data_IF_523415941918
#
_entry.id   IF_523415941918
#
_cell.length_a   1.000
_cell.length_b   1.000
_cell.length_c   1.000
_cell.angle_alpha   90.00
_cell.angle_beta   90.00
_cell.angle_gamma   90.00
#
_symmetry.space_group_name_H-M   'P 1'
#
loop_
_entity.id
_entity.type
_entity.pdbx_description
1 polymer ?
#
# COMPACT_ATOMS: atom_id res chain seq x y z
N UNK A 1 -48.16 -23.39 16.08
CA UNK A 1 -47.23 -22.15 15.65
C UNK A 1 -47.95 -21.16 14.72
N UNK A 2 -48.46 -19.64 15.10
CA UNK A 2 -48.97 -18.96 14.46
C UNK A 2 -48.27 -18.22 13.42
N UNK A 3 -48.73 -17.49 12.03
CA UNK A 3 -47.95 -17.10 10.74
C UNK A 3 -46.92 -16.03 11.40
N UNK A 4 -47.20 -15.50 12.87
CA UNK A 4 -46.56 -14.35 13.26
C UNK A 4 -45.33 -15.11 13.62
N UNK A 5 -45.37 -16.13 14.51
CA UNK A 5 -44.06 -17.15 14.82
C UNK A 5 -43.22 -17.34 14.07
N UNK A 6 -43.97 -17.78 12.92
CA UNK A 6 -42.93 -18.47 11.73
C UNK A 6 -42.49 -17.29 10.98
N UNK A 7 -43.37 -16.25 10.75
CA UNK A 7 -42.17 -15.02 9.95
C UNK A 7 -41.21 -14.77 11.15
N UNK A 8 -41.13 -14.77 12.26
CA UNK A 8 -40.20 -14.29 13.18
C UNK A 8 -39.12 -15.49 12.97
N UNK A 9 -39.39 -16.72 12.99
CA UNK A 9 -38.52 -17.91 12.95
C UNK A 9 -37.49 -17.60 11.88
N UNK A 10 -38.00 -17.35 10.70
CA UNK A 10 -37.43 -17.72 9.40
C UNK A 10 -36.94 -16.14 9.49
N UNK A 11 -37.10 -15.36 9.70
CA UNK A 11 -36.39 -14.03 9.63
C UNK A 11 -34.88 -14.12 10.63
N UNK A 12 -34.99 -14.69 11.95
CA UNK A 12 -34.21 -14.95 12.76
C UNK A 12 -33.13 -16.18 12.13
N UNK A 13 -33.49 -16.94 11.19
CA UNK A 13 -32.60 -17.74 10.58
C UNK A 13 -31.86 -17.27 9.32
N UNK A 14 -32.73 -16.15 9.01
CA UNK A 14 -32.25 -15.64 7.28
C UNK A 14 -31.16 -14.13 8.26
N UNK A 15 -31.14 -13.84 9.13
CA UNK A 15 -30.19 -13.19 10.10
C UNK A 15 -29.38 -13.60 10.59
N UNK A 16 -29.41 -15.32 11.21
CA UNK A 16 -28.24 -16.06 11.71
C UNK A 16 -27.36 -16.55 10.58
N UNK A 17 -27.94 -16.51 9.41
CA UNK A 17 -27.41 -16.84 8.35
C UNK A 17 -26.47 -16.11 7.19
N UNK A 18 -26.48 -15.04 8.09
CA UNK A 18 -25.74 -13.62 7.40
C UNK A 18 -24.44 -14.08 6.94
N UNK A 19 -23.88 -14.18 7.81
CA UNK A 19 -22.59 -14.40 7.89
C UNK A 19 -22.05 -15.71 6.50
N UNK A 20 -22.97 -16.63 6.19
CA UNK A 20 -23.19 -17.49 4.92
C UNK A 20 -23.12 -17.10 3.49
N UNK A 21 -24.18 -16.01 3.64
CA UNK A 21 -24.59 -15.49 2.04
C UNK A 21 -24.35 -14.20 2.37
N UNK A 22 -23.95 -13.42 3.37
CA UNK A 22 -23.33 -12.00 3.21
C UNK A 22 -22.36 -11.57 2.09
N UNK A 23 -21.16 -12.57 2.26
CA UNK A 23 -19.88 -12.66 1.43
C UNK A 23 -19.90 -12.42 0.01
N UNK A 24 -21.00 -13.84 -0.26
CA UNK A 24 -20.92 -14.13 -2.09
C UNK A 24 -21.79 -13.24 -2.76
N UNK A 25 -22.89 -12.50 -1.95
CA UNK A 25 -23.89 -11.07 -2.64
C UNK A 25 -22.97 -9.48 -2.56
N UNK A 26 -21.67 -9.84 -2.01
CA UNK A 26 -21.41 -8.28 -2.23
C UNK A 26 -21.80 -7.07 -1.60
N UNK A 27 -22.31 -7.10 -0.85
CA UNK A 27 -23.11 -5.93 -0.15
C UNK A 27 -22.97 -5.05 0.49
N UNK A 28 -21.09 -5.33 0.74
CA UNK A 28 -20.52 -3.79 1.12
C UNK A 28 -18.97 -3.26 0.45
N UNK A 29 -19.09 -3.77 -1.31
CA UNK A 29 -18.21 -3.35 -1.96
C UNK A 29 -16.87 -3.61 -2.07
N UNK A 30 -16.05 -3.94 -2.92
CA UNK A 30 -15.04 -3.75 -3.08
C UNK A 30 -13.73 -2.80 -2.17
N UNK A 31 -12.94 -3.08 -0.90
CA UNK A 31 -12.48 -2.43 -0.30
C UNK A 31 -11.19 -1.97 -0.53
N UNK A 32 -10.67 -2.21 -1.63
CA UNK A 32 -9.51 -1.59 -2.21
C UNK A 32 -9.20 -1.35 -3.56
N UNK A 33 -9.18 0.03 -4.38
CA UNK A 33 -8.72 0.29 -5.27
C UNK A 33 -7.85 0.70 -6.03
N UNK A 34 -6.95 -0.04 -6.62
CA UNK A 34 -5.95 0.22 -7.40
C UNK A 34 -5.68 1.33 -8.59
N UNK A 35 -5.03 2.20 -8.79
CA UNK A 35 -5.16 3.47 -9.19
C UNK A 35 -3.88 3.80 -10.55
N UNK A 36 -3.92 4.21 -11.27
CA UNK A 36 -2.83 4.80 -11.93
C UNK A 36 -2.61 6.42 -11.42
N UNK A 37 -1.28 6.77 -11.78
CA UNK A 37 -1.05 8.13 -11.94
C UNK A 37 0.09 8.15 -12.52
N UNK A 38 0.10 8.95 -13.85
CA UNK A 38 1.18 9.03 -14.48
C UNK A 38 2.72 10.04 -13.83
N UNK A 39 3.80 9.25 -13.79
CA UNK A 39 4.90 10.27 -13.35
C UNK A 39 5.64 10.96 -15.00
N UNK A 40 5.84 12.55 -14.33
CA UNK A 40 6.21 12.92 -15.55
C UNK A 40 7.74 13.74 -15.40
N UNK A 41 8.18 13.50 -16.36
CA UNK A 41 9.80 13.70 -16.51
C UNK A 41 9.96 14.91 -17.63
N UNK A 42 10.31 15.59 -16.83
CA UNK A 42 10.69 17.59 -17.54
C UNK A 42 11.86 17.64 -16.60
N UNK A 43 12.74 19.00 -17.90
CA UNK A 43 14.01 19.18 -17.50
C UNK A 43 15.07 18.68 -16.58
N UNK A 44 14.76 17.83 -16.86
CA UNK A 44 16.04 16.72 -16.23
C UNK A 44 15.19 16.23 -14.38
N UNK A 45 14.24 16.37 -14.33
CA UNK A 45 14.02 16.08 -12.75
C UNK A 45 12.55 15.01 -12.76
N UNK A 46 12.20 14.39 -12.02
CA UNK A 46 10.92 14.02 -12.14
C UNK A 46 9.94 14.38 -11.24
N UNK A 47 8.40 13.81 -11.26
CA UNK A 47 7.14 14.21 -10.78
C UNK A 47 6.17 13.94 -10.68
N UNK A 48 6.03 13.63 -9.52
CA UNK A 48 4.36 12.91 -9.08
C UNK A 48 3.42 13.59 -8.68
N UNK A 49 2.16 13.01 -9.19
CA UNK A 49 1.23 13.94 -8.60
C UNK A 49 0.85 14.07 -7.26
N UNK A 50 0.59 15.16 -6.51
CA UNK A 50 0.40 15.38 -4.55
C UNK A 50 -0.43 14.18 -4.40
N UNK A 51 -0.66 13.14 -4.17
CA UNK A 51 -1.66 12.24 -3.47
C UNK A 51 -1.38 11.93 -2.19
N UNK A 52 -2.35 11.61 -1.56
CA UNK A 52 -2.42 11.10 -0.12
C UNK A 52 -2.17 9.13 -0.22
N UNK A 53 -0.99 9.20 -0.73
CA UNK A 53 -0.28 7.53 -0.69
C UNK A 53 -0.26 7.46 0.77
N UNK A 54 -1.19 6.62 0.95
CA UNK A 54 -0.89 5.64 2.57
C UNK A 54 0.10 4.94 2.79
N UNK A 55 0.59 4.33 1.87
CA UNK A 55 2.05 3.76 1.63
C UNK A 55 2.87 4.71 0.65
N UNK A 56 3.90 5.11 0.84
CA UNK A 56 4.94 5.71 -0.48
C UNK A 56 4.79 5.08 -1.67
N UNK A 57 4.82 5.94 -2.60
CA UNK A 57 4.48 5.65 -3.72
C UNK A 57 5.76 4.77 -4.93
N UNK A 58 6.78 4.08 -4.47
CA UNK A 58 7.34 3.05 -4.01
C UNK A 58 8.84 2.71 -3.25
N UNK A 59 8.83 1.06 -2.79
CA UNK A 59 9.82 1.22 -2.00
C UNK A 59 11.31 0.89 -3.20
N UNK A 60 11.31 1.47 -4.71
CA UNK A 60 12.22 1.68 -5.18
C UNK A 60 13.23 2.55 -5.80
N UNK A 61 12.15 3.61 -5.19
CA UNK A 61 13.02 5.57 -5.34
C UNK A 61 13.30 5.24 -3.80
N UNK A 62 14.01 6.10 -3.02
CA UNK A 62 14.13 6.14 -1.55
C UNK A 62 13.57 7.66 -1.72
N UNK A 63 12.69 8.49 -0.31
CA UNK A 63 12.48 10.01 -0.17
C UNK A 63 11.53 10.35 -1.34
N UNK A 64 10.61 9.53 -2.15
CA UNK A 64 10.11 9.85 -3.24
C UNK A 64 8.39 10.08 -2.70
N UNK A 65 8.02 10.75 -1.70
CA UNK A 65 6.82 10.70 -1.17
C UNK A 65 6.18 12.04 -0.50
N UNK A 66 5.02 12.05 -0.37
CA UNK A 66 4.45 13.24 -0.04
C UNK A 66 4.38 12.98 1.49
N UNK A 67 4.71 12.13 1.98
CA UNK A 67 5.06 11.47 3.69
C UNK A 67 6.03 11.99 4.19
N UNK A 68 7.10 11.69 3.29
CA UNK A 68 8.19 12.04 3.51
C UNK A 68 8.81 13.25 4.43
N UNK A 69 8.38 13.81 5.68
CA UNK A 69 8.79 14.71 6.34
C UNK A 69 9.84 14.40 7.34
N UNK A 70 10.64 15.60 7.30
CA UNK A 70 12.21 15.46 8.79
C UNK A 70 11.44 14.81 9.83
N UNK A 71 10.40 14.56 10.56
CA UNK A 71 9.67 14.18 11.22
C UNK A 71 9.59 12.77 10.87
N UNK A 72 8.72 12.30 10.08
CA UNK A 72 8.54 10.92 9.98
C UNK A 72 9.86 10.19 9.18
N UNK A 73 10.75 11.05 8.42
CA UNK A 73 11.80 10.61 7.71
C UNK A 73 12.98 11.26 8.33
N UNK A 74 13.63 11.17 9.24
CA UNK A 74 15.50 11.11 9.51
C UNK A 74 16.60 11.05 8.41
N UNK A 75 16.04 10.19 8.11
CA UNK A 75 17.09 9.43 7.01
C UNK A 75 16.98 10.33 5.79
N UNK A 76 15.80 10.40 5.15
CA UNK A 76 15.86 11.18 3.97
C UNK A 76 16.34 12.85 4.07
N UNK A 77 16.07 13.53 5.21
CA UNK A 77 16.80 14.85 5.46
C UNK A 77 18.23 14.86 5.70
N UNK A 78 18.64 13.59 6.49
CA UNK A 78 20.20 13.52 6.22
C UNK A 78 20.95 13.21 5.29
N UNK A 79 20.08 12.29 4.40
CA UNK A 79 20.24 12.05 3.02
C UNK A 79 20.58 13.18 1.88
N UNK A 80 19.47 14.04 1.88
CA UNK A 80 19.66 14.78 1.09
C UNK A 80 20.67 16.06 1.52
N UNK A 81 21.62 15.49 2.70
CA UNK A 81 22.84 16.61 2.54
C UNK A 81 23.85 16.21 1.99
N UNK A 82 23.83 15.00 1.10
CA UNK A 82 24.80 14.32 0.62
C UNK A 82 24.90 15.52 -0.95
N UNK A 83 23.51 15.96 -1.11
CA UNK A 83 23.69 16.28 -2.33
C UNK A 83 24.67 17.55 -2.73
N UNK A 84 25.23 18.39 -1.71
CA UNK A 84 26.20 19.10 -1.61
C UNK A 84 27.84 18.44 -1.83
N UNK A 85 27.82 17.60 -1.05
CA UNK A 85 28.92 16.30 -1.34
C UNK A 85 29.24 15.21 -0.43
N UNK A 86 30.14 14.62 -0.10
CA UNK A 86 30.28 13.53 0.52
C UNK A 86 30.35 13.35 1.49
N UNK A 87 30.09 12.27 2.32
CA UNK A 87 30.14 11.95 3.94
C UNK A 87 31.22 11.02 4.28
N UNK A 88 32.14 11.48 5.18
CA UNK A 88 33.30 9.86 5.60
C UNK A 88 32.35 9.47 6.73
N UNK A 89 31.96 7.93 6.73
CA UNK A 89 31.72 7.82 8.03
C UNK A 89 32.37 6.27 8.27
N UNK A 90 32.78 6.59 10.05
CA UNK A 90 33.22 5.33 10.36
C UNK A 90 32.44 3.98 11.12
N UNK A 91 32.66 3.28 10.37
CA UNK A 91 32.00 1.91 10.85
C UNK A 91 32.62 1.57 11.86
N UNK A 92 31.96 1.49 13.06
CA UNK A 92 32.64 0.78 14.48
C UNK A 92 32.63 -1.01 13.83
N UNK A 93 33.25 -1.80 14.03
CA UNK A 93 33.71 -2.64 13.94
C UNK A 93 34.17 -3.73 13.06
N UNK A 94 34.58 -2.74 11.82
CA UNK A 94 35.27 -3.05 10.46
C UNK A 94 36.46 -2.85 10.67
N UNK A 95 37.65 -3.79 11.10
CA UNK A 95 38.94 -3.07 11.29
C UNK A 95 39.77 -3.68 9.68
N UNK A 96 38.86 -4.50 8.67
CA UNK A 96 39.39 -5.04 7.63
C UNK A 96 38.19 -4.67 6.42
N UNK A 97 38.13 -4.00 5.76
CA UNK A 97 36.78 -4.45 4.74
C UNK A 97 37.28 -4.67 3.11
N UNK A 98 36.97 -5.82 3.07
CA UNK A 98 37.13 -6.50 1.80
C UNK A 98 36.12 -7.35 0.71
N UNK A 99 36.29 -6.13 -0.11
CA UNK A 99 34.81 -6.27 -1.43
C UNK A 99 34.49 -4.94 -1.72
N UNK A 100 33.62 -4.86 -2.74
CA UNK A 100 32.77 -3.48 -3.06
C UNK A 100 32.03 -3.82 -2.09
N UNK A 101 31.81 -2.29 -1.58
CA UNK A 101 30.73 -1.63 -0.77
C UNK A 101 29.62 -0.99 -1.63
N UNK A 102 28.33 -2.01 -1.61
CA UNK A 102 27.18 -1.34 -2.16
C UNK A 102 25.97 -1.24 -1.11
N UNK A 103 25.30 -0.81 -1.54
CA UNK A 103 24.05 0.16 -0.46
C UNK A 103 22.71 -1.13 -0.30
N UNK A 104 22.37 -2.04 0.60
CA UNK A 104 21.45 -2.09 0.85
C UNK A 104 19.90 -1.14 0.89
N UNK A 105 19.09 -1.59 -0.68
CA UNK A 105 18.28 -0.68 -0.33
C UNK A 105 17.17 -0.17 -2.14
N UNK A 106 16.73 0.91 -2.23
CA UNK A 106 16.33 1.90 -2.96
C UNK A 106 17.99 2.18 -3.50
N UNK A 107 18.21 2.31 -4.93
CA UNK A 107 19.66 2.60 -5.42
C UNK A 107 19.38 4.08 -5.53
N UNK A 108 18.02 4.71 -6.69
CA UNK A 108 17.74 5.64 -6.20
C UNK A 108 17.28 6.46 -5.18
N UNK A 109 17.24 7.97 -5.44
CA UNK A 109 16.64 8.81 -4.29
C UNK A 109 16.01 10.24 -4.75
N UNK A 110 14.81 10.69 -4.60
CA UNK A 110 14.30 11.56 -5.14
C UNK A 110 13.71 12.32 -3.50
N UNK A 111 13.78 13.64 -3.21
CA UNK A 111 13.91 14.28 -2.25
C UNK A 111 12.68 15.56 -2.39
N UNK A 112 11.15 14.75 -2.11
CA UNK A 112 9.85 15.22 -2.35
C UNK A 112 8.94 14.36 -3.06
N UNK A 113 7.77 14.96 -3.68
CA UNK A 113 7.58 14.59 -5.04
C UNK A 113 7.66 14.97 -6.10
N UNK A 114 8.47 15.87 -6.34
CA UNK A 114 9.32 16.45 -7.35
C UNK A 114 11.22 16.53 -6.85
N UNK A 115 11.54 16.47 -8.46
CA UNK A 115 12.79 17.32 -8.48
C UNK A 115 13.69 16.04 -8.96
N UNK A 116 15.60 16.51 -9.06
CA UNK A 116 16.12 16.05 -9.95
C UNK A 116 16.30 14.43 -9.21
N UNK A 117 16.53 13.21 -9.60
CA UNK A 117 17.00 12.07 -9.39
C UNK A 117 18.61 11.94 -9.33
N UNK A 118 18.69 10.65 -7.96
CA UNK A 118 20.33 10.63 -7.65
C UNK A 118 20.37 9.58 -7.70
N UNK A 119 21.44 8.58 -7.71
CA UNK A 119 22.05 7.65 -7.83
C UNK A 119 22.78 7.44 -5.98
N UNK A 120 22.59 6.70 -5.27
CA UNK A 120 23.36 6.33 -4.46
C UNK A 120 24.84 5.82 -4.56
N UNK A 121 25.56 6.31 -3.72
CA UNK A 121 27.14 6.00 -4.49
C UNK A 121 27.80 5.22 -3.05
N UNK A 122 28.34 4.22 -2.86
CA UNK A 122 29.49 3.87 -1.74
C UNK A 122 30.87 3.52 -2.09
N UNK A 123 31.88 4.23 -1.57
CA UNK A 123 33.48 3.73 -1.62
C UNK A 123 33.98 2.97 -0.19
N UNK A 124 34.99 2.68 -0.33
CA UNK A 124 35.77 2.47 1.03
C UNK A 124 37.24 3.32 0.83
N UNK A 125 37.09 4.36 1.57
CA UNK A 125 38.63 4.89 1.81
C UNK A 125 39.51 4.12 2.44
N UNK A 126 40.47 3.14 1.40
CA UNK A 126 41.67 2.51 2.32
C UNK A 126 42.66 3.46 3.22
N UNK A 127 42.36 4.42 3.07
CA UNK A 127 43.95 5.02 3.44
C UNK A 127 43.12 5.40 5.29
N UNK A 128 42.34 5.89 4.82
CA UNK A 128 41.18 6.02 6.41
C UNK A 128 40.45 5.09 7.22
N UNK A 129 39.90 3.70 6.54
CA UNK A 129 39.66 2.49 7.03
C UNK A 129 38.09 3.19 7.05
N UNK A 130 37.52 4.11 6.43
CA UNK A 130 36.02 4.97 6.07
C UNK A 130 35.01 4.58 5.26
N UNK A 131 33.56 4.67 5.39
CA UNK A 131 33.04 4.30 4.36
C UNK A 131 32.51 5.75 3.56
N UNK A 132 33.04 6.12 2.18
CA UNK A 132 32.25 7.23 2.03
C UNK A 132 31.20 7.26 1.26
N UNK A 133 30.36 7.58 1.90
CA UNK A 133 28.51 7.80 1.31
C UNK A 133 28.36 9.29 0.42
N UNK A 134 27.42 8.82 -0.82
CA UNK A 134 27.36 10.18 -1.74
C UNK A 134 26.13 9.54 -2.80
N UNK A 135 25.71 10.85 -3.19
CA UNK A 135 25.00 10.70 -4.31
C UNK A 135 25.18 11.07 -5.47
N UNK A 136 24.90 10.73 -6.56
CA UNK A 136 25.84 11.41 -7.89
C UNK A 136 23.82 11.67 -9.09
N UNK A 137 23.64 12.82 -9.43
CA UNK A 137 23.00 12.86 -10.56
C UNK A 137 22.89 12.24 -11.32
N UNK A 138 21.57 11.70 -12.13
CA UNK A 138 21.33 10.78 -12.79
C UNK A 138 20.24 11.05 -13.82
N UNK A 139 19.60 11.15 -14.76
CA UNK A 139 18.97 10.57 -16.27
C UNK A 139 17.79 10.30 -15.34
N UNK A 140 16.70 10.89 -15.30
CA UNK A 140 15.24 10.91 -14.56
C UNK A 140 14.53 9.18 -15.26
N UNK A 141 14.93 9.34 -16.95
CA UNK A 141 14.44 8.17 -17.82
C UNK A 141 15.21 7.14 -17.60
N UNK A 142 16.02 7.35 -17.35
CA UNK A 142 17.25 6.26 -17.17
C UNK A 142 17.01 5.48 -15.65
N UNK A 143 16.92 5.96 -14.47
CA UNK A 143 16.59 6.04 -13.24
C UNK A 143 14.74 5.44 -13.11
N UNK A 144 13.86 5.57 -14.07
CA UNK A 144 12.69 5.54 -14.10
C UNK A 144 12.85 4.01 -15.11
N UNK A 145 13.47 3.63 -15.97
CA UNK A 145 13.20 2.52 -16.84
C UNK A 145 14.31 1.42 -15.90
N UNK A 146 15.31 1.54 -14.92
CA UNK A 146 15.83 0.65 -14.22
C UNK A 146 15.10 0.15 -12.66
N UNK A 147 13.59 0.87 -12.38
CA UNK A 147 13.23 0.59 -11.51
C UNK A 147 11.77 0.21 -11.64
N UNK A 148 11.48 0.46 -13.09
CA UNK A 148 9.87 -0.10 -13.92
C UNK A 148 10.27 -1.67 -14.12
N UNK A 149 8.75 -1.83 -13.42
CA UNK A 149 8.22 -3.44 -13.58
C UNK A 149 7.56 -3.43 -14.90
N UNK A 150 7.75 -4.44 -15.64
CA UNK A 150 6.90 -5.09 -16.95
C UNK A 150 5.64 -5.17 -16.53
N UNK A 151 4.92 -4.27 -17.23
CA UNK A 151 3.52 -4.38 -17.17
C UNK A 151 2.77 -5.93 -17.19
N UNK A 152 3.72 -6.85 -18.52
CA UNK A 152 2.99 -8.13 -18.54
C UNK A 152 2.85 -9.28 -17.73
N UNK A 153 4.06 -8.76 -16.66
CA UNK A 153 4.41 -9.33 -15.06
C UNK A 153 3.44 -9.15 -14.00
N UNK A 154 2.65 -7.89 -14.50
CA UNK A 154 1.97 -7.09 -13.17
C UNK A 154 0.55 -8.67 -12.65
N UNK A 155 0.47 -8.61 -11.74
CA UNK A 155 -0.66 -9.00 -11.07
C UNK A 155 -2.34 -8.34 -12.06
N UNK A 156 -3.27 -9.46 -12.25
CA UNK A 156 -4.06 -9.22 -13.04
C UNK A 156 -5.09 -8.05 -12.70
N UNK A 157 -5.38 -7.98 -11.58
CA UNK A 157 -6.01 -6.43 -11.51
C UNK A 157 -5.12 -5.19 -11.46
N UNK A 158 -3.59 -4.90 -11.42
CA UNK A 158 -2.73 -4.23 -11.58
C UNK A 158 -2.90 -4.43 -13.31
N UNK A 159 -2.93 -4.75 -13.83
CA UNK A 159 -2.86 -4.67 -15.96
C UNK A 159 -4.79 -4.16 -15.93
N UNK A 160 -5.60 -4.68 -14.91
CA UNK A 160 -6.74 -3.81 -15.46
C UNK A 160 -6.67 -2.13 -14.65
N UNK A 161 -5.88 -2.00 -14.12
CA UNK A 161 -5.54 -0.69 -13.56
C UNK A 161 -4.59 -0.04 -14.89
N UNK A 162 -4.06 -0.42 -14.96
CA UNK A 162 -2.90 -0.06 -16.08
C UNK A 162 -4.17 0.51 -17.70
N UNK A 163 -4.85 -0.61 -17.91
CA UNK A 163 -5.61 -0.44 -18.78
C UNK A 163 -6.89 0.52 -18.88
N UNK A 164 -7.44 0.50 -17.77
CA UNK A 164 -9.01 1.27 -17.25
C UNK A 164 -8.64 2.61 -16.46
N UNK A 165 -7.66 3.03 -16.18
CA UNK A 165 -7.03 3.61 -15.13
C UNK A 165 -7.45 3.13 -13.50
N UNK A 166 -8.11 2.46 -13.37
CA UNK A 166 -8.70 1.64 -11.87
C UNK A 166 -9.05 0.36 -12.39
N UNK A 167 -8.48 0.00 -11.05
CA UNK A 167 -9.55 -1.37 -10.90
C UNK A 167 -9.49 -1.51 -9.30
N UNK A 168 -10.80 -2.63 -9.49
CA UNK A 168 -11.28 -2.80 -7.73
C UNK A 168 -11.30 -4.13 -7.03
N UNK A 169 -10.99 -4.71 -5.58
CA UNK A 169 -11.11 -5.99 -5.05
C UNK A 169 -11.40 -5.64 -3.70
N UNK A 170 -12.32 -6.91 -3.45
CA UNK A 170 -12.20 -7.13 -2.17
C UNK A 170 -11.66 -7.23 -1.05
N UNK A 171 -10.10 -8.17 -1.62
CA UNK A 171 -8.90 -8.06 -0.67
C UNK A 171 -7.45 -7.66 -1.28
N UNK A 172 -6.46 -6.94 -0.48
CA UNK A 172 -5.45 -6.44 -0.88
C UNK A 172 -4.40 -7.34 -1.80
N UNK A 173 -3.39 -7.28 -2.09
CA UNK A 173 -2.67 -8.39 -2.80
C UNK A 173 -1.55 -8.57 -2.44
N UNK A 174 -1.47 -9.63 -1.65
CA UNK A 174 -0.16 -10.25 -0.87
C UNK A 174 0.92 -10.30 -1.61
N UNK A 175 1.67 -9.63 -0.55
CA UNK A 175 3.14 -9.77 -1.38
C UNK A 175 3.59 -8.72 -2.35
N UNK A 176 2.14 -7.97 -2.91
CA UNK A 176 2.34 -7.12 -3.29
C UNK A 176 2.45 -5.32 -2.69
N UNK A 177 3.67 -4.66 -2.74
CA UNK A 177 4.11 -3.64 -2.32
C UNK A 177 3.33 -2.80 -3.06
N UNK A 178 2.38 -1.48 -2.48
CA UNK A 178 1.32 -0.68 -3.46
C UNK A 178 2.54 0.64 -3.31
N UNK A 179 2.31 1.30 -4.52
CA UNK A 179 3.35 2.05 -5.25
C UNK A 179 4.35 1.25 -5.92
N UNK A 180 4.06 0.31 -7.28
CA UNK A 180 4.79 0.26 -7.91
C UNK A 180 4.97 0.99 -9.30
N UNK A 181 5.97 1.61 -9.96
CA UNK A 181 6.49 1.70 -10.96
C UNK A 181 6.53 1.19 -12.93
N UNK A 182 5.45 0.94 -13.64
CA UNK A 182 5.61 0.62 -14.63
C UNK A 182 5.62 1.27 -15.66
N UNK A 183 6.41 0.48 -16.60
CA UNK A 183 6.07 1.23 -17.72
C UNK A 183 4.96 1.19 -19.01
N UNK A 184 4.52 2.26 -19.22
CA UNK A 184 3.48 2.40 -20.23
C UNK A 184 4.25 3.38 -21.48
N UNK A 185 3.34 3.75 -22.16
CA UNK A 185 3.51 4.12 -23.94
C UNK A 185 4.50 5.43 -23.72
N UNK A 186 5.72 5.37 -23.50
CA UNK A 186 6.35 6.56 -24.12
C UNK A 186 6.74 7.40 -22.73
N UNK A 187 6.65 6.68 -21.57
CA UNK A 187 6.56 7.01 -19.82
C UNK A 187 6.26 5.80 -19.05
N UNK A 188 6.17 6.35 -17.82
CA UNK A 188 5.94 5.55 -16.26
C UNK A 188 4.74 6.19 -15.80
N UNK A 189 4.21 5.21 -15.70
CA UNK A 189 2.99 5.21 -14.15
C UNK A 189 2.99 4.29 -12.68
N UNK A 190 2.95 4.88 -11.45
CA UNK A 190 3.08 4.52 -10.13
C UNK A 190 1.34 3.89 -10.21
N UNK A 191 1.32 2.55 -9.98
CA UNK A 191 0.15 2.09 -10.05
C UNK A 191 0.40 1.99 -8.05
N UNK A 192 -0.92 2.48 -7.36
CA UNK A 192 -1.23 2.66 -6.00
C UNK A 192 -2.59 2.19 -5.46
N UNK A 193 -2.45 1.70 -3.60
CA UNK A 193 -3.64 0.71 -3.81
C UNK A 193 -4.24 2.40 -2.67
N UNK A 194 -5.11 2.68 -2.90
CA UNK A 194 -6.36 3.22 -2.07
C UNK A 194 -7.53 2.50 -1.75
N UNK A 195 -7.51 2.11 -0.17
CA UNK A 195 -8.51 2.02 0.72
C UNK A 195 -9.91 2.74 0.22
N UNK A 196 -10.75 1.76 -0.20
CA UNK A 196 -12.27 2.69 -0.67
C UNK A 196 -13.20 2.51 0.33
N UNK A 197 -13.21 3.58 1.14
CA UNK A 197 -14.40 3.60 1.91
C UNK A 197 -15.73 4.28 1.38
N UNK A 198 -16.34 3.24 0.68
CA UNK A 198 -17.70 3.82 0.05
C UNK A 198 -18.66 3.30 1.02
N UNK A 199 -19.20 4.09 1.85
CA UNK A 199 -20.61 3.93 2.83
C UNK A 199 -20.72 2.59 3.60
N UNK A 200 -20.96 2.85 4.69
CA UNK A 200 -20.78 2.70 6.08
C UNK A 200 -20.16 1.30 6.59
N UNK A 201 -18.72 1.77 5.90
CA UNK A 201 -17.43 1.00 6.34
C UNK A 201 -16.61 2.40 7.50
N UNK A 202 -16.99 2.38 8.38
CA UNK A 202 -15.96 3.15 9.40
C UNK A 202 -15.26 2.15 10.48
N UNK A 203 -15.73 0.98 11.28
CA UNK A 203 -14.87 0.08 11.65
C UNK A 203 -15.44 -1.69 11.33
N UNK A 204 -14.58 -2.21 11.07
CA UNK A 204 -14.55 -3.80 11.36
C UNK A 204 -15.38 -4.02 12.76
N UNK A 205 -14.82 -3.51 13.38
CA UNK A 205 -15.11 -4.29 14.66
C UNK A 205 -16.82 -3.69 14.57
N UNK A 206 -17.39 -3.07 14.48
CA UNK A 206 -19.03 -2.43 14.09
C UNK A 206 -19.77 -3.18 13.46
N UNK A 207 -19.20 -3.73 12.20
CA UNK A 207 -19.46 -5.04 11.50
C UNK A 207 -19.69 -6.17 12.06
N UNK A 208 -18.23 -6.83 12.33
CA UNK A 208 -18.67 -7.97 13.85
C UNK A 208 -19.89 -7.51 14.98
N UNK A 209 -19.90 -5.96 14.85
CA UNK A 209 -20.51 -6.12 16.19
C UNK A 209 -22.27 -6.21 15.59
N UNK A 210 -22.79 -5.31 14.40
CA UNK A 210 -24.23 -5.74 13.34
C UNK A 210 -24.15 -7.20 13.63
N UNK A 211 -23.26 -7.54 12.93
CA UNK A 211 -23.10 -9.09 13.07
C UNK A 211 -23.44 -10.41 13.82
N UNK A 212 -22.73 -9.98 14.84
CA UNK A 212 -22.74 -10.20 16.24
C UNK A 212 -24.60 -10.09 17.08
N UNK A 213 -24.84 -9.11 17.10
CA UNK A 213 -26.27 -8.20 17.47
C UNK A 213 -27.11 -8.83 16.78
N UNK A 214 -27.05 -8.93 15.25
CA UNK A 214 -28.00 -9.79 14.68
C UNK A 214 -28.08 -11.42 14.79
N UNK A 215 -26.94 -12.02 15.01
CA UNK A 215 -26.81 -13.30 15.43
C UNK A 215 -27.40 -13.70 17.13
N UNK A 216 -27.26 -12.02 17.59
CA UNK A 216 -28.03 -12.54 19.33
C UNK A 216 -29.20 -11.98 19.07
N UNK A 217 -29.79 -11.00 18.32
CA UNK A 217 -31.69 -11.15 17.98
C UNK A 217 -31.83 -12.31 17.32
N UNK A 218 -31.26 -12.79 16.55
CA UNK A 218 -31.75 -14.18 16.09
C UNK A 218 -31.93 -15.19 16.86
N UNK A 219 -30.63 -15.64 17.83
CA UNK A 219 -30.76 -16.42 19.02
C UNK A 219 -31.71 -16.05 19.95
N UNK A 220 -31.72 -15.06 20.56
CA UNK A 220 -33.03 -14.60 21.08
C UNK A 220 -33.86 -14.66 20.82
N UNK A 221 -34.55 -14.27 20.02
CA UNK A 221 -35.60 -14.61 19.01
C UNK A 221 -36.10 -16.23 19.16
N UNK A 222 -35.04 -17.13 18.39
CA UNK A 222 -35.28 -18.78 18.73
C UNK A 222 -35.59 -18.69 19.96
N UNK A 223 -34.77 -18.21 21.09
CA UNK A 223 -35.06 -18.90 22.21
C UNK A 223 -36.28 -18.51 23.11
N UNK A 224 -36.58 -17.19 22.42
CA UNK A 224 -38.01 -16.54 23.19
C UNK A 224 -39.54 -17.81 22.40
N UNK A 225 -39.49 -17.76 21.01
CA UNK A 225 -40.17 -18.54 20.31
C UNK A 225 -40.19 -20.15 20.90
N UNK A 226 -39.25 -21.11 21.40
CA UNK A 226 -39.03 -22.39 21.76
C UNK A 226 -39.68 -21.91 23.38
N UNK A 227 -39.22 -21.21 24.15
CA UNK A 227 -40.08 -20.72 25.38
C UNK A 227 -41.41 -20.47 25.70
N UNK A 228 -42.16 -19.90 24.81
CA UNK A 228 -43.21 -19.84 24.61
C UNK A 228 -44.46 -21.04 24.14
N UNK A 229 -43.81 -21.62 23.56
CA UNK A 229 -44.01 -23.02 22.52
C UNK A 229 -43.93 -24.03 23.56
N UNK A 230 -43.16 -23.93 24.50
CA UNK A 230 -43.29 -25.07 25.84
C UNK A 230 -44.33 -24.42 26.94
N UNK A 231 -44.21 -23.45 26.71
CA UNK A 231 -45.70 -22.36 27.88
C UNK A 231 -47.11 -22.99 27.52
N UNK A 232 -47.00 -23.43 26.21
CA UNK A 232 -48.52 -23.42 25.47
C UNK A 232 -48.92 -25.07 25.51
N UNK A 233 -48.03 -26.10 25.45
CA UNK A 233 -48.16 -27.34 25.83
C UNK A 233 -48.28 -27.88 27.34
#
# INVERSE_FOLDING_TARGET
>A
MDARSRARLALALLLVTAPLWGPPLDLTGPDYAYRTADITVEDGEVSMPELEYRRGPTDRIACFSTLDTVYRDRGCYLESRLRDGNVSVDYPGTGTYGGDPHVFGPEYVVFGTSGPVYERTVSHDTTNGSFVLGVDRVDPEVALDDVASDPEGAPPVVREALAAGEARRDEPIRGHDPGRIYREDGGFVVVYEEEVHTGYSEQPGIERGFEAIAVLFGALTVYQVGRDSVRQS
#
